data_IF_498746682047
#
_entry.id   IF_498746682047
#
_cell.length_a   1.000
_cell.length_b   1.000
_cell.length_c   1.000
_cell.angle_alpha   90.00
_cell.angle_beta   90.00
_cell.angle_gamma   90.00
#
_symmetry.space_group_name_H-M   'P 1'
#
loop_
_entity.id
_entity.type
_entity.pdbx_description
1 polymer ?
#
# COMPACT_ATOMS: atom_id res chain seq x y z
N UNK A 1 21.16 -15.90 -18.29
CA UNK A 1 19.95 -16.00 -17.52
C UNK A 1 19.62 -14.67 -18.23
N UNK A 2 17.93 -14.57 -18.44
CA UNK A 2 17.28 -13.80 -19.61
C UNK A 2 16.81 -12.79 -18.71
N UNK A 3 17.56 -11.39 -18.59
CA UNK A 3 16.87 -10.17 -18.11
C UNK A 3 15.87 -9.93 -18.53
N UNK A 4 14.36 -10.09 -17.43
CA UNK A 4 13.42 -9.22 -17.79
C UNK A 4 13.41 -7.66 -17.23
N UNK A 5 14.66 -7.15 -18.15
CA UNK A 5 14.72 -5.59 -18.09
C UNK A 5 13.05 -5.20 -18.65
N UNK A 6 12.24 -4.40 -17.91
CA UNK A 6 11.01 -3.57 -18.62
C UNK A 6 12.02 -2.32 -19.60
N UNK A 7 11.77 -2.77 -20.79
CA UNK A 7 12.55 -1.69 -21.83
C UNK A 7 12.04 -0.48 -21.92
N UNK A 8 13.19 0.65 -21.45
CA UNK A 8 11.99 1.56 -21.53
C UNK A 8 12.19 2.25 -22.99
N UNK A 9 10.82 3.03 -23.08
CA UNK A 9 10.44 4.19 -24.45
C UNK A 9 11.81 4.40 -25.64
N UNK A 10 12.46 5.22 -24.76
CA UNK A 10 13.66 5.49 -24.84
C UNK A 10 14.94 4.33 -25.54
N UNK A 11 14.92 3.31 -25.12
CA UNK A 11 15.39 2.21 -25.75
C UNK A 11 15.34 1.05 -26.98
N UNK A 12 13.75 1.33 -27.30
CA UNK A 12 13.36 0.59 -28.07
C UNK A 12 13.66 0.89 -29.36
N UNK A 13 13.99 0.35 -30.65
CA UNK A 13 14.02 0.69 -31.85
C UNK A 13 12.93 1.32 -32.83
N UNK A 14 13.40 2.33 -33.66
CA UNK A 14 12.81 2.92 -34.27
C UNK A 14 11.93 2.13 -35.45
N UNK A 15 10.14 2.30 -35.07
CA UNK A 15 9.26 2.12 -35.94
C UNK A 15 8.53 0.80 -34.72
N UNK A 16 8.95 0.73 -33.05
CA UNK A 16 8.24 -0.09 -32.66
C UNK A 16 7.03 -0.02 -32.51
N UNK A 17 6.00 -0.98 -32.20
CA UNK A 17 4.48 -1.30 -32.14
C UNK A 17 4.63 -2.27 -30.83
N UNK A 18 3.62 -1.53 -29.93
CA UNK A 18 3.11 -2.77 -28.79
C UNK A 18 1.52 -2.50 -28.36
N UNK A 19 0.83 -3.45 -28.57
CA UNK A 19 -0.31 -3.47 -28.41
C UNK A 19 -1.11 -3.63 -27.05
N UNK A 20 -1.76 -3.05 -26.36
CA UNK A 20 -1.79 -3.64 -24.82
C UNK A 20 -2.83 -3.31 -24.93
N UNK A 21 -4.37 -4.07 -24.01
CA UNK A 21 -5.33 -4.05 -23.24
C UNK A 21 -5.00 -3.35 -21.88
N UNK A 22 -5.38 -2.60 -21.44
CA UNK A 22 -4.75 -2.08 -20.11
C UNK A 22 -6.13 -1.23 -19.14
N UNK A 23 -6.12 -1.18 -18.02
CA UNK A 23 -7.00 -0.44 -16.89
C UNK A 23 -6.43 0.35 -15.99
N UNK A 24 -7.21 1.33 -15.41
CA UNK A 24 -7.06 1.46 -13.92
C UNK A 24 -8.53 1.25 -13.04
N UNK A 25 -8.05 0.79 -11.96
CA UNK A 25 -9.10 0.68 -10.79
C UNK A 25 -8.68 1.59 -9.56
N UNK A 26 -9.97 2.76 -9.73
CA UNK A 26 -10.01 3.26 -7.95
C UNK A 26 -10.47 2.98 -7.04
N UNK A 27 -9.32 2.18 -6.13
CA UNK A 27 -10.07 1.16 -5.15
C UNK A 27 -10.98 1.95 -4.20
N UNK A 28 -11.87 1.31 -3.57
CA UNK A 28 -13.00 1.58 -2.01
C UNK A 28 -12.27 0.67 -1.31
N UNK A 29 -11.54 1.75 -0.28
CA UNK A 29 -10.79 0.60 0.69
C UNK A 29 -12.11 0.38 1.77
N UNK A 30 -13.25 0.20 1.63
CA UNK A 30 -14.20 0.02 2.65
C UNK A 30 -15.01 -1.33 2.05
N UNK A 31 -14.98 -1.34 1.17
CA UNK A 31 -15.97 -2.48 0.05
C UNK A 31 -15.34 -2.67 -1.08
N UNK A 32 -14.52 -3.37 -1.64
CA UNK A 32 -13.44 -3.51 -2.58
C UNK A 32 -14.55 -3.50 -4.10
N UNK A 33 -15.96 -4.25 -3.82
CA UNK A 33 -16.89 -4.43 -4.78
C UNK A 33 -17.13 -2.94 -5.50
N UNK A 34 -17.36 -2.18 -4.56
CA UNK A 34 -17.73 -0.81 -5.14
C UNK A 34 -16.63 -0.01 -6.01
N UNK A 35 -15.49 -0.69 -5.98
CA UNK A 35 -14.37 0.23 -6.52
C UNK A 35 -14.78 0.74 -8.25
N UNK A 36 -13.83 1.43 -8.53
CA UNK A 36 -14.36 2.17 -9.95
C UNK A 36 -13.44 1.82 -10.65
N UNK A 37 -13.41 0.84 -11.89
CA UNK A 37 -12.89 0.66 -12.66
C UNK A 37 -12.91 1.28 -13.95
N UNK A 38 -11.52 1.56 -14.80
CA UNK A 38 -12.11 1.73 -16.27
C UNK A 38 -10.78 0.99 -17.23
N UNK A 39 -11.13 0.09 -18.32
CA UNK A 39 -10.43 -0.09 -19.04
C UNK A 39 -10.54 0.59 -20.51
N UNK A 40 -9.46 0.00 -21.39
CA UNK A 40 -9.38 0.07 -22.72
C UNK A 40 -8.59 -0.54 -23.63
N UNK A 41 -8.34 -0.30 -25.01
CA UNK A 41 -7.34 -0.71 -25.97
C UNK A 41 -6.55 -0.14 -26.81
N UNK A 42 -5.11 0.21 -26.51
CA UNK A 42 -4.20 1.17 -27.61
C UNK A 42 -3.21 0.30 -28.24
N UNK A 43 -2.88 0.36 -29.65
CA UNK A 43 -1.49 0.48 -30.03
C UNK A 43 -0.35 1.41 -29.36
N UNK A 44 0.48 1.44 -28.83
CA UNK A 44 1.67 2.23 -28.26
C UNK A 44 2.64 2.20 -29.14
N UNK A 45 3.52 3.65 -29.52
CA UNK A 45 4.47 3.30 -30.21
C UNK A 45 5.40 4.60 -29.88
N UNK A 46 6.51 5.14 -30.50
CA UNK A 46 7.29 5.92 -30.45
C UNK A 46 6.55 7.54 -30.74
N UNK A 47 5.20 7.63 -30.84
CA UNK A 47 4.84 9.02 -31.54
C UNK A 47 3.30 9.00 -30.25
N UNK A 48 2.92 7.83 -29.93
CA UNK A 48 2.04 7.51 -28.78
C UNK A 48 2.60 6.92 -27.96
N UNK A 49 3.20 7.69 -27.05
CA UNK A 49 3.90 6.35 -25.94
C UNK A 49 3.25 6.52 -24.54
N UNK A 50 2.03 7.26 -24.38
CA UNK A 50 1.34 7.20 -23.40
C UNK A 50 -0.21 7.29 -23.97
N UNK A 51 -0.95 6.96 -22.80
CA UNK A 51 -2.38 7.18 -22.71
C UNK A 51 -2.96 6.61 -21.40
N UNK A 52 -3.86 7.87 -20.70
CA UNK A 52 -4.90 7.53 -19.62
C UNK A 52 -6.40 8.19 -19.74
N UNK A 53 -7.21 8.07 -18.66
CA UNK A 53 -8.57 8.84 -18.84
C UNK A 53 -8.30 9.82 -18.03
N UNK A 54 -8.73 11.31 -19.43
CA UNK A 54 -8.76 12.66 -18.67
C UNK A 54 -10.13 12.35 -17.71
N UNK A 55 -10.83 12.38 -17.49
CA UNK A 55 -11.43 12.45 -16.41
C UNK A 55 -11.56 10.65 -16.02
N UNK A 56 -12.17 10.06 -14.63
CA UNK A 56 -12.10 8.97 -14.34
C UNK A 56 -12.90 8.83 -13.17
N UNK A 57 -13.20 9.80 -11.70
CA UNK A 57 -13.84 9.61 -10.84
C UNK A 57 -13.90 11.37 -10.78
N UNK A 58 -15.17 11.80 -10.16
CA UNK A 58 -15.28 13.09 -10.10
C UNK A 58 -14.55 13.16 -8.72
N UNK A 59 -14.04 14.49 -8.15
CA UNK A 59 -13.54 14.61 -7.21
C UNK A 59 -14.61 14.78 -5.94
N UNK A 60 -15.81 15.13 -6.16
CA UNK A 60 -16.92 15.34 -5.10
C UNK A 60 -16.87 13.88 -4.53
N UNK A 61 -16.64 12.52 -5.66
CA UNK A 61 -16.98 11.45 -5.21
C UNK A 61 -15.89 10.81 -4.50
N UNK A 62 -14.76 10.99 -5.28
CA UNK A 62 -13.55 10.90 -4.04
C UNK A 62 -13.10 11.30 -3.40
N UNK A 63 -13.65 12.71 -2.54
CA UNK A 63 -13.53 12.82 -1.17
C UNK A 63 -15.23 13.00 -0.59
N UNK A 64 -15.93 11.65 -1.06
CA UNK A 64 -17.42 11.84 -0.36
C UNK A 64 -16.61 10.56 1.41
N UNK A 65 -16.71 10.81 2.66
CA UNK A 65 -16.25 10.21 3.47
C UNK A 65 -17.94 8.98 3.53
N UNK A 66 -18.33 8.78 2.58
CA UNK A 66 -19.67 7.53 2.59
C UNK A 66 -18.42 6.69 1.50
N UNK A 67 -17.71 6.52 0.88
CA UNK A 67 -17.11 6.23 -0.05
C UNK A 67 -15.33 6.03 0.63
N UNK A 68 -15.03 4.74 -0.07
CA UNK A 68 -13.99 3.95 0.72
C UNK A 68 -12.40 4.48 -0.18
N UNK A 69 -12.67 5.46 -0.98
CA UNK A 69 -11.73 5.82 -2.31
C UNK A 69 -10.68 6.76 -2.06
N UNK A 70 -11.19 7.69 -0.41
CA UNK A 70 -9.81 7.84 0.15
C UNK A 70 -9.56 8.08 1.42
N UNK A 71 -8.68 7.34 1.95
CA UNK A 71 -9.12 6.93 3.31
C UNK A 71 -7.48 7.36 3.70
N UNK A 72 -7.40 8.20 5.05
CA UNK A 72 -6.59 8.84 6.05
C UNK A 72 -5.40 9.72 4.94
N UNK A 73 -6.41 10.44 3.69
CA UNK A 73 -5.76 10.94 2.75
C UNK A 73 -5.37 10.19 1.62
N UNK A 74 -4.88 8.68 1.65
CA UNK A 74 -4.73 8.20 0.68
C UNK A 74 -5.60 7.52 -0.37
N UNK A 75 -5.10 7.37 -1.50
CA UNK A 75 -6.39 7.02 -2.48
C UNK A 75 -5.37 5.80 -3.25
N UNK A 76 -5.92 4.36 -3.02
CA UNK A 76 -5.37 3.21 -3.72
C UNK A 76 -5.73 3.27 -4.87
N UNK A 77 -4.75 3.30 -6.00
CA UNK A 77 -5.04 2.82 -7.48
C UNK A 77 -4.11 1.31 -8.23
N UNK A 78 -5.16 0.83 -8.55
CA UNK A 78 -5.00 -0.35 -9.28
C UNK A 78 -4.41 0.04 -10.90
N UNK A 79 -3.52 -0.98 -11.22
CA UNK A 79 -3.52 -0.91 -12.95
C UNK A 79 -3.88 -2.31 -13.41
N UNK A 80 -4.15 -2.75 -14.68
CA UNK A 80 -3.54 -3.64 -14.99
C UNK A 80 -3.52 -3.96 -16.66
N UNK A 81 -2.53 -4.50 -16.98
CA UNK A 81 -1.95 -4.51 -18.45
C UNK A 81 -1.86 -5.75 -18.72
N UNK A 82 -1.81 -6.13 -20.39
CA UNK A 82 -2.06 -7.65 -21.23
C UNK A 82 -1.83 -7.33 -22.28
N UNK A 83 -1.31 -7.91 -22.74
CA UNK A 83 0.10 -7.27 -24.00
C UNK A 83 -0.66 -8.28 -25.37
N UNK A 84 -1.52 -9.85 -25.08
CA UNK A 84 -2.14 -10.33 -26.07
C UNK A 84 -3.39 -9.90 -27.30
N UNK A 85 -3.10 -10.17 -28.47
CA UNK A 85 -3.79 -10.17 -29.37
C UNK A 85 -4.61 -10.90 -29.99
N UNK A 86 -4.85 -11.96 -29.11
CA UNK A 86 -6.32 -12.79 -28.84
C UNK A 86 -7.48 -12.51 -28.32
N UNK A 87 -8.71 -12.65 -29.10
CA UNK A 87 -10.10 -12.55 -29.30
C UNK A 87 -10.53 -12.07 -27.75
N UNK A 88 -10.91 -10.74 -27.02
CA UNK A 88 -11.48 -10.03 -26.15
C UNK A 88 -11.46 -11.27 -25.09
N UNK A 89 -10.95 -11.64 -23.90
CA UNK A 89 -10.97 -11.92 -22.80
C UNK A 89 -10.49 -11.40 -21.50
N UNK A 90 -10.87 -10.19 -21.57
CA UNK A 90 -11.11 -9.23 -20.73
C UNK A 90 -11.93 -8.47 -20.22
N UNK A 91 -13.02 -8.65 -21.11
CA UNK A 91 -14.20 -8.49 -20.70
C UNK A 91 -15.23 -9.53 -19.71
N UNK A 92 -15.24 -9.36 -18.41
CA UNK A 92 -15.87 -9.83 -17.44
C UNK A 92 -14.96 -10.43 -16.69
N UNK A 93 -14.30 -11.46 -17.50
CA UNK A 93 -13.64 -12.67 -16.52
C UNK A 93 -12.79 -12.43 -15.60
N UNK A 94 -11.60 -11.38 -16.25
CA UNK A 94 -10.71 -10.77 -14.90
C UNK A 94 -11.39 -10.04 -14.02
N UNK A 95 -12.17 -9.01 -13.94
CA UNK A 95 -13.06 -8.33 -13.05
C UNK A 95 -13.70 -9.27 -11.96
N UNK A 96 -14.47 -10.54 -12.87
CA UNK A 96 -15.35 -11.15 -11.38
C UNK A 96 -13.86 -12.39 -10.81
N UNK A 97 -12.39 -12.57 -11.48
CA UNK A 97 -11.55 -13.72 -10.82
C UNK A 97 -11.21 -12.63 -9.41
N UNK A 98 -11.54 -11.48 -9.47
CA UNK A 98 -10.70 -10.14 -8.59
C UNK A 98 -11.55 -10.65 -6.98
N UNK A 99 -13.01 -11.01 -7.10
CA UNK A 99 -14.11 -11.22 -6.42
C UNK A 99 -14.22 -12.48 -5.18
N UNK A 100 -13.39 -13.61 -6.20
CA UNK A 100 -13.58 -15.14 -5.60
C UNK A 100 -12.36 -15.98 -5.38
N UNK A 101 -11.14 -14.94 -4.89
CA UNK A 101 -10.07 -15.31 -4.50
C UNK A 101 -9.10 -15.56 -3.19
N UNK A 102 -10.12 -16.01 -2.54
CA UNK A 102 -9.51 -16.56 -0.96
C UNK A 102 -8.80 -17.69 -0.82
N UNK A 103 -8.21 -17.89 0.20
CA UNK A 103 -6.89 -18.99 0.35
C UNK A 103 -6.14 -19.42 -0.91
N UNK A 104 -4.58 -20.03 -0.33
CA UNK A 104 -4.03 -20.35 0.06
C UNK A 104 -2.42 -19.61 0.49
N UNK A 105 -2.42 -19.61 1.54
CA UNK A 105 -0.81 -19.35 2.30
C UNK A 105 0.34 -20.81 1.85
N UNK A 106 1.46 -20.38 1.77
CA UNK A 106 2.56 -20.95 1.74
C UNK A 106 3.65 -19.59 2.52
N UNK A 107 4.73 -20.28 3.35
CA UNK A 107 5.49 -19.43 3.73
C UNK A 107 6.72 -20.30 2.96
N UNK A 108 7.92 -19.47 3.00
CA UNK A 108 8.84 -20.39 2.38
C UNK A 108 10.19 -19.07 1.89
N UNK A 109 11.50 -18.54 3.28
CA UNK A 109 12.52 -17.89 3.01
C UNK A 109 12.89 -17.32 1.45
N UNK A 110 13.46 -15.97 2.30
CA UNK A 110 14.59 -15.62 1.80
C UNK A 110 15.67 -15.51 2.31
N UNK A 111 16.96 -16.19 2.41
CA UNK A 111 18.31 -15.59 2.72
C UNK A 111 19.53 -16.40 2.31
N UNK A 112 20.81 -15.68 2.14
CA UNK A 112 21.96 -16.17 1.42
C UNK A 112 21.81 -15.71 0.02
N UNK A 113 23.01 -15.23 -0.71
CA UNK A 113 24.61 -14.33 -0.18
C UNK A 113 25.16 -13.81 -1.52
N UNK A 114 26.26 -12.55 -1.17
CA UNK A 114 26.78 -12.51 -1.94
C UNK A 114 27.34 -10.98 -1.29
N UNK A 115 28.32 -11.38 -0.89
CA UNK A 115 28.92 -9.87 0.02
C UNK A 115 30.71 -10.23 -0.76
N UNK A 116 31.05 -9.35 -1.71
CA UNK A 116 31.99 -9.46 -2.98
C UNK A 116 32.84 -8.42 -3.37
N UNK A 117 33.39 -7.31 -2.34
CA UNK A 117 34.73 -6.69 -2.43
C UNK A 117 34.96 -5.58 -4.07
N UNK A 118 34.48 -4.29 -4.05
CA UNK A 118 35.25 -4.08 -5.30
C UNK A 118 36.89 -3.20 -5.10
N UNK A 119 37.29 -3.67 -6.21
CA UNK A 119 38.82 -3.32 -6.34
C UNK A 119 39.23 -2.63 -7.02
N UNK A 120 39.73 -1.61 -6.61
CA UNK A 120 40.52 -0.14 -7.17
C UNK A 120 41.96 -0.05 -7.32
N UNK A 121 42.52 -0.11 -8.86
CA UNK A 121 43.89 0.10 -9.42
C UNK A 121 43.51 0.22 -10.78
N UNK A 122 44.69 0.94 -11.82
CA UNK A 122 45.29 2.12 -11.71
C UNK A 122 45.75 2.51 -13.20
N UNK A 123 45.45 3.62 -13.15
CA UNK A 123 46.23 4.23 -14.65
C UNK A 123 47.29 5.52 -14.06
N UNK A 124 48.83 5.63 -14.69
CA UNK A 124 49.52 6.16 -14.76
C UNK A 124 50.85 5.97 -16.10
N UNK A 125 51.66 6.30 -16.72
CA UNK A 125 52.51 7.68 -16.38
C UNK A 125 52.85 8.68 -17.43
N UNK A 126 53.26 9.45 -17.61
CA UNK A 126 54.94 9.60 -18.03
C UNK A 126 55.46 11.12 -17.69
N UNK A 127 56.41 11.55 -16.72
CA UNK A 127 57.71 11.61 -17.21
C UNK A 127 57.82 12.95 -18.36
N UNK A 128 59.18 13.22 -18.39
CA UNK A 128 60.75 13.18 -17.48
C UNK A 128 60.82 14.46 -16.24
N UNK A 129 62.44 14.97 -16.34
CA UNK A 129 63.55 15.36 -16.77
C UNK A 129 63.84 15.50 -15.23
N UNK A 130 65.31 15.48 -15.53
CA UNK A 130 66.54 15.46 -14.00
C UNK A 130 68.18 16.14 -14.66
N UNK A 131 68.61 16.91 -13.69
CA UNK A 131 69.82 16.45 -13.65
C UNK A 131 70.59 17.54 -12.46
N UNK A 132 71.24 17.31 -11.78
CA UNK A 132 72.39 17.59 -11.13
C UNK A 132 72.89 19.03 -10.96
N UNK A 133 73.97 19.84 -10.09
CA UNK A 133 74.59 19.26 -8.68
C UNK A 133 74.23 20.03 -7.55
N UNK A 134 75.10 19.48 -6.55
CA UNK A 134 75.51 20.38 -5.26
C UNK A 134 76.39 21.43 -5.36
N UNK A 135 76.40 22.64 -4.93
CA UNK A 135 77.18 23.30 -4.11
C UNK A 135 77.22 23.55 -2.93
N UNK A 136 78.46 23.23 -2.15
CA UNK A 136 78.55 23.48 -0.84
C UNK A 136 78.46 25.38 -0.40
N UNK A 137 77.61 25.60 0.27
CA UNK A 137 77.51 27.06 0.51
C UNK A 137 77.98 26.51 1.99
N UNK A 138 79.21 27.28 2.84
CA UNK A 138 79.48 26.92 4.22
C UNK A 138 78.93 27.99 5.00
N UNK A 139 77.40 27.78 5.63
CA UNK A 139 76.92 28.47 6.86
C UNK A 139 77.32 29.19 7.77
N UNK A 140 78.10 30.46 7.76
CA UNK A 140 78.44 31.10 9.22
C UNK A 140 77.31 30.88 10.10
N UNK A 141 77.69 30.61 11.26
CA UNK A 141 76.61 30.55 12.54
C UNK A 141 76.60 32.27 13.00
N UNK A 142 75.54 32.49 12.86
CA UNK A 142 75.20 33.99 13.06
C UNK A 142 76.05 34.37 14.71
N UNK A 143 76.32 35.42 14.89
CA UNK A 143 76.93 35.82 16.16
C UNK A 143 75.70 35.37 17.27
N UNK A 144 76.28 35.48 18.42
CA UNK A 144 75.20 35.54 19.48
C UNK A 144 74.54 36.18 20.09
N UNK A 145 75.50 37.73 19.64
CA UNK A 145 75.68 39.14 19.53
C UNK A 145 74.41 39.36 18.64
N UNK A 146 74.44 39.25 17.19
CA UNK A 146 73.44 39.07 16.18
C UNK A 146 72.00 38.52 16.36
N UNK A 147 72.12 37.43 16.69
CA UNK A 147 70.68 36.34 17.22
C UNK A 147 70.31 37.02 18.56
N UNK A 148 71.01 37.66 19.17
CA UNK A 148 70.25 38.41 20.68
C UNK A 148 69.91 39.66 20.05
N UNK A 149 70.53 40.64 19.26
CA UNK A 149 70.05 42.11 18.76
C UNK A 149 68.64 41.42 17.82
N UNK A 150 68.45 40.66 17.12
CA UNK A 150 67.20 40.20 16.25
C UNK A 150 66.23 40.00 17.49
N UNK A 151 66.06 39.15 18.31
CA UNK A 151 65.59 38.76 19.19
C UNK A 151 64.65 39.92 20.06
N UNK A 152 65.89 40.61 20.74
CA UNK A 152 66.11 41.94 21.33
C UNK A 152 65.06 42.88 20.44
N UNK A 153 65.14 43.05 19.16
CA UNK A 153 64.26 44.15 18.21
C UNK A 153 63.06 43.15 18.13
N UNK A 154 62.99 41.64 17.85
CA UNK A 154 61.51 41.21 17.59
C UNK A 154 60.68 41.56 19.30
N UNK A 155 61.46 41.35 20.18
CA UNK A 155 60.67 42.12 21.52
C UNK A 155 60.37 43.23 21.22
N UNK A 156 60.99 44.42 21.10
CA UNK A 156 60.69 45.26 21.17
C UNK A 156 59.49 45.77 19.98
N UNK A 157 59.58 45.10 19.08
CA UNK A 157 58.79 45.14 17.77
C UNK A 157 57.33 44.15 18.07
N UNK A 158 57.29 43.16 18.86
CA UNK A 158 56.24 42.75 19.57
C UNK A 158 55.42 43.15 20.74
N UNK A 159 56.32 44.44 21.74
CA UNK A 159 55.72 45.16 22.47
C UNK A 159 55.19 46.16 21.88
N UNK A 160 56.15 47.10 20.98
CA UNK A 160 54.93 48.21 20.32
C UNK A 160 53.77 47.83 19.76
N UNK A 161 54.05 46.84 19.01
CA UNK A 161 52.77 45.82 18.71
C UNK A 161 51.72 45.51 19.76
N UNK A 162 51.95 45.29 20.68
CA UNK A 162 51.38 44.91 21.61
C UNK A 162 49.69 46.17 21.77
N UNK A 163 48.47 45.46 21.41
CA UNK A 163 47.21 46.24 21.30
C UNK A 163 46.84 46.40 23.04
N UNK A 164 47.47 47.92 23.09
CA UNK A 164 47.25 48.52 24.72
C UNK A 164 45.93 49.01 24.69
N UNK A 165 44.68 47.77 25.16
CA UNK A 165 43.31 47.98 25.45
C UNK A 165 43.24 49.24 26.72
N UNK A 166 42.14 50.04 26.55
CA UNK A 166 42.12 50.74 27.66
C UNK A 166 41.45 50.26 29.09
N UNK A 167 41.06 50.49 30.27
CA UNK A 167 40.83 50.43 31.17
C UNK A 167 39.09 50.23 31.20
N UNK A 168 38.78 50.50 30.12
CA UNK A 168 36.93 51.20 29.70
C UNK A 168 36.59 49.97 28.87
N UNK A 169 37.11 49.80 27.66
CA UNK A 169 37.52 48.56 27.04
C UNK A 169 37.37 47.21 27.64
N UNK A 170 38.46 47.50 28.98
CA UNK A 170 37.76 45.66 29.51
C UNK A 170 37.46 45.66 30.72
N UNK A 171 36.74 46.86 31.03
CA UNK A 171 35.29 46.85 31.76
C UNK A 171 34.17 46.35 30.86
N UNK A 172 34.34 47.25 29.57
CA UNK A 172 32.92 46.55 28.95
C UNK A 172 32.82 45.15 28.74
N UNK A 173 34.34 44.52 28.42
CA UNK A 173 34.66 43.30 27.49
C UNK A 173 33.66 42.37 29.30
N UNK A 174 34.49 43.00 30.48
CA UNK A 174 34.39 41.90 31.30
C UNK A 174 32.29 42.32 32.43
N UNK A 175 31.60 43.24 31.54
CA UNK A 175 30.59 43.46 31.70
C UNK A 175 29.68 42.33 30.05
N UNK A 176 30.22 42.32 29.19
CA UNK A 176 29.61 40.81 28.18
C UNK A 176 29.76 40.00 28.43
N UNK A 177 31.33 39.35 29.60
CA UNK A 177 31.09 38.13 29.65
C UNK A 177 29.87 38.12 30.72
N UNK A 178 29.93 38.78 31.93
CA UNK A 178 29.13 38.80 33.00
C UNK A 178 27.57 38.44 32.42
N UNK A 179 26.99 39.13 31.18
CA UNK A 179 25.69 39.49 30.43
C UNK A 179 25.68 37.79 30.24
N UNK A 180 26.67 37.30 29.09
CA UNK A 180 26.32 36.16 29.37
C UNK A 180 26.26 34.62 30.15
N UNK A 181 26.98 35.11 31.05
CA UNK A 181 26.79 33.86 32.41
C UNK A 181 25.53 34.13 32.75
N UNK A 182 24.60 35.49 33.20
CA UNK A 182 23.98 35.26 33.23
C UNK A 182 22.52 34.97 32.36
N UNK A 183 22.92 34.12 31.07
CA UNK A 183 22.18 33.54 30.65
C UNK A 183 22.08 31.86 30.61
N UNK A 184 20.87 31.79 30.06
CA UNK A 184 21.16 29.90 30.30
C UNK A 184 22.09 29.44 29.02
N UNK A 185 22.26 28.67 29.57
CA UNK A 185 23.22 28.52 28.15
C UNK A 185 22.63 28.19 26.42
N UNK A 186 21.43 27.80 26.53
CA UNK A 186 20.89 27.14 25.80
C UNK A 186 21.02 28.97 25.23
N UNK A 187 20.10 29.51 26.01
CA UNK A 187 19.92 31.38 25.12
C UNK A 187 21.76 31.68 24.90
N UNK A 188 22.15 31.57 25.44
CA UNK A 188 23.70 31.98 25.27
C UNK A 188 23.96 31.12 23.95
N UNK A 189 23.98 30.18 23.17
CA UNK A 189 23.73 29.44 22.08
C UNK A 189 23.40 30.27 20.97
N UNK A 190 21.73 30.81 21.12
CA UNK A 190 20.96 30.93 20.44
C UNK A 190 20.65 32.25 19.86
N UNK A 191 21.93 32.98 21.15
CA UNK A 191 21.52 34.64 20.95
C UNK A 191 22.77 35.26 19.97
N UNK A 192 23.31 34.45 19.38
CA UNK A 192 24.38 34.70 18.60
C UNK A 192 26.03 34.97 19.52
N UNK A 193 25.65 35.80 20.68
CA UNK A 193 26.85 36.45 21.36
C UNK A 193 28.20 35.86 21.59
N UNK A 194 28.83 34.25 20.89
CA UNK A 194 29.24 33.76 21.46
C UNK A 194 31.06 34.42 20.17
N UNK A 195 30.58 35.21 19.15
CA UNK A 195 31.87 36.02 19.02
C UNK A 195 31.57 37.42 19.57
N UNK A 196 30.85 37.88 19.99
CA UNK A 196 31.49 39.26 20.73
C UNK A 196 32.07 38.78 22.29
N UNK A 197 31.38 37.51 23.01
CA UNK A 197 31.56 37.24 24.11
C UNK A 197 33.70 36.26 23.47
N UNK A 198 33.79 36.03 22.81
CA UNK A 198 34.93 35.51 21.99
C UNK A 198 36.31 37.18 22.29
N UNK A 199 35.66 37.88 21.70
CA UNK A 199 36.76 38.75 21.64
C UNK A 199 36.27 39.97 23.40
N UNK A 200 36.09 39.25 23.76
CA UNK A 200 35.51 40.12 25.22
C UNK A 200 36.89 39.37 26.05
N UNK A 201 36.78 38.19 25.82
CA UNK A 201 38.04 37.01 26.62
C UNK A 201 39.18 37.64 26.05
N UNK A 202 39.47 37.47 24.59
CA UNK A 202 41.08 38.26 24.04
C UNK A 202 41.23 39.34 24.81
N UNK A 203 40.17 40.69 25.15
CA UNK A 203 40.51 41.83 25.59
C UNK A 203 41.16 41.86 26.70
N UNK A 204 40.39 40.74 28.05
CA UNK A 204 40.58 40.65 28.94
C UNK A 204 41.75 39.84 29.19
N UNK A 205 42.15 39.05 28.82
CA UNK A 205 43.46 38.55 28.76
C UNK A 205 44.98 38.85 27.90
N UNK A 206 44.51 40.33 26.85
CA UNK A 206 45.62 41.21 26.58
C UNK A 206 45.86 42.53 27.56
N UNK A 207 44.83 42.88 28.32
CA UNK A 207 44.95 43.67 29.15
C UNK A 207 45.89 43.39 30.90
N UNK A 208 46.98 44.63 30.42
CA UNK A 208 48.09 45.17 31.40
C UNK A 208 47.81 45.78 32.01
N UNK A 209 47.15 46.13 33.28
CA UNK A 209 46.79 46.96 34.14
C UNK A 209 47.71 47.13 35.56
N UNK A 210 47.99 48.36 35.69
CA UNK A 210 48.99 49.05 36.16
C UNK A 210 49.15 49.04 37.90
N UNK A 211 48.03 47.88 38.51
CA UNK A 211 48.00 47.58 39.97
C UNK A 211 47.53 46.15 40.35
N UNK A 212 47.49 45.33 39.62
CA UNK A 212 47.38 43.58 39.55
C UNK A 212 47.11 43.43 38.08
N UNK A 213 48.89 42.77 37.49
CA UNK A 213 48.59 42.04 36.28
C UNK A 213 48.59 40.72 36.49
N UNK A 214 47.30 40.14 35.70
CA UNK A 214 46.81 38.90 35.94
C UNK A 214 48.12 38.25 35.10
N UNK A 215 48.71 36.66 36.23
CA UNK A 215 49.06 35.74 35.83
C UNK A 215 49.17 35.15 34.30
N UNK A 216 50.20 34.70 33.78
CA UNK A 216 50.26 33.77 32.21
C UNK A 216 49.38 32.68 32.47
N UNK A 217 49.23 32.02 33.53
CA UNK A 217 48.10 30.62 33.93
C UNK A 217 47.12 31.34 33.65
N UNK A 218 46.68 32.61 34.71
CA UNK A 218 45.62 33.32 34.85
C UNK A 218 45.02 33.43 33.45
N UNK A 219 45.86 34.07 32.43
CA UNK A 219 45.75 34.50 31.07
C UNK A 219 44.84 33.54 30.34
N UNK A 220 45.49 32.43 30.45
CA UNK A 220 46.06 31.15 29.73
C UNK A 220 44.10 30.41 30.55
N UNK A 221 43.93 30.42 31.13
CA UNK A 221 42.62 29.85 31.93
C UNK A 221 41.54 30.76 31.60
N UNK A 222 41.68 31.86 31.32
CA UNK A 222 40.18 32.66 30.71
C UNK A 222 40.45 32.15 29.17
N UNK A 223 41.16 32.31 28.55
CA UNK A 223 41.11 31.64 27.38
C UNK A 223 40.28 29.87 27.48
N UNK A 224 41.15 29.44 28.24
CA UNK A 224 40.36 28.29 28.13
C UNK A 224 38.82 28.25 28.75
N UNK A 225 38.42 29.01 29.02
CA UNK A 225 37.08 29.33 29.84
C UNK A 225 36.08 29.73 28.43
N UNK A 226 36.94 30.70 27.53
CA UNK A 226 35.98 30.56 26.30
C UNK A 226 35.51 29.77 26.06
N UNK A 227 36.42 28.57 25.36
CA UNK A 227 36.24 27.25 24.56
C UNK A 227 35.30 26.24 25.47
N UNK A 228 35.50 26.61 26.93
CA UNK A 228 34.44 25.62 27.94
C UNK A 228 32.90 26.14 27.87
N UNK A 229 32.61 27.27 27.38
CA UNK A 229 31.28 28.03 27.72
C UNK A 229 31.13 27.77 26.62
N UNK A 230 31.15 27.99 25.31
CA UNK A 230 30.68 27.50 24.19
C UNK A 230 30.37 26.18 23.55
N UNK A 231 31.46 25.13 24.38
CA UNK A 231 30.93 23.91 24.35
C UNK A 231 30.14 23.11 25.30
N UNK A 232 29.79 24.14 26.30
CA UNK A 232 28.51 24.10 27.38
C UNK A 232 27.52 24.14 26.62
N UNK A 233 27.68 25.70 26.17
CA UNK A 233 26.35 26.00 25.16
C UNK A 233 25.74 25.24 23.99
N UNK A 234 26.92 25.03 23.36
CA UNK A 234 26.57 23.25 22.07
C UNK A 234 25.90 22.25 22.73
N UNK A 235 26.23 21.81 23.99
CA UNK A 235 25.93 20.97 24.98
C UNK A 235 24.37 20.37 25.26
N UNK A 236 24.21 22.08 25.73
CA UNK A 236 22.75 22.71 26.46
C UNK A 236 21.89 22.06 25.29
N UNK A 237 22.01 23.01 24.27
CA UNK A 237 20.91 23.26 22.90
C UNK A 237 21.02 21.89 22.44
N UNK A 238 21.67 21.03 22.53
CA UNK A 238 21.47 19.54 22.05
C UNK A 238 20.85 18.54 22.79
N UNK A 239 21.05 18.94 24.07
CA UNK A 239 20.42 18.10 25.34
C UNK A 239 19.02 18.91 24.91
N UNK A 240 18.32 19.79 24.99
CA UNK A 240 17.20 20.46 24.59
C UNK A 240 16.51 19.43 23.34
N UNK A 241 17.63 19.51 21.98
CA UNK A 241 17.13 19.22 21.04
C UNK A 241 16.76 17.69 20.65
N UNK A 242 17.29 16.89 21.91
CA UNK A 242 16.97 15.63 21.95
C UNK A 242 16.12 15.44 22.98
N UNK A 243 15.53 16.25 23.88
CA UNK A 243 14.71 15.94 24.42
C UNK A 243 12.83 16.10 23.89
N UNK A 244 13.46 17.20 22.94
CA UNK A 244 12.23 17.97 22.13
C UNK A 244 11.59 16.30 21.20
N UNK A 245 12.82 16.01 20.67
CA UNK A 245 12.73 14.56 19.68
C UNK A 245 12.37 14.22 20.00
N UNK A 246 12.06 13.38 21.76
CA UNK A 246 12.02 12.44 22.64
C UNK A 246 10.68 12.53 22.84
N UNK A 247 9.93 13.59 23.18
CA UNK A 247 8.94 13.74 23.46
C UNK A 247 7.69 13.60 22.28
N UNK A 248 8.30 14.08 21.12
CA UNK A 248 7.40 13.95 19.77
C UNK A 248 7.07 12.77 19.71
N UNK A 249 8.79 12.04 19.53
CA UNK A 249 8.25 10.28 19.02
C UNK A 249 7.53 9.78 20.21
N UNK A 250 7.17 10.17 22.00
CA UNK A 250 6.31 9.71 22.88
C UNK A 250 5.08 10.34 22.77
N UNK A 251 4.87 10.97 21.51
CA UNK A 251 3.36 11.71 21.58
C UNK A 251 2.98 10.61 20.38
N UNK A 252 3.91 10.18 19.25
CA UNK A 252 3.76 9.75 17.87
C UNK A 252 3.39 8.04 18.54
N UNK A 253 3.91 7.68 19.58
CA UNK A 253 3.61 5.98 19.97
C UNK A 253 2.50 6.01 20.86
N UNK A 254 2.29 7.28 21.47
CA UNK A 254 1.08 6.79 22.26
C UNK A 254 -0.28 7.17 21.18
N UNK A 255 -0.42 8.10 20.37
CA UNK A 255 -1.42 7.63 18.86
C UNK A 255 -1.39 6.67 18.36
N UNK A 256 -0.60 6.10 17.99
CA UNK A 256 -0.22 4.83 17.84
C UNK A 256 -1.11 3.62 18.10
N UNK A 257 -0.49 3.41 19.83
CA UNK A 257 -0.93 2.60 20.56
C UNK A 257 -2.48 2.47 20.35
N UNK A 258 -2.73 3.69 20.86
CA UNK A 258 -4.39 4.12 20.55
C UNK A 258 -5.10 3.30 19.36
N UNK A 259 -4.55 3.54 18.19
CA UNK A 259 -5.20 3.52 16.75
C UNK A 259 -5.25 1.89 16.72
N UNK A 260 -4.20 1.26 17.47
CA UNK A 260 -3.88 -0.28 17.36
C UNK A 260 -5.22 -0.95 18.78
N UNK A 261 -5.06 -0.27 19.84
CA UNK A 261 -6.28 -0.90 20.74
C UNK A 261 -8.04 -0.64 19.84
N UNK A 262 -7.89 0.72 19.48
CA UNK A 262 -9.09 1.13 18.54
C UNK A 262 -9.34 -0.49 17.89
N UNK A 263 -8.73 -0.80 17.06
CA UNK A 263 -8.65 -1.40 16.02
C UNK A 263 -8.41 -2.93 16.54
N UNK A 264 -7.83 -3.42 17.36
CA UNK A 264 -8.15 -4.95 18.41
C UNK A 264 -9.37 -4.89 19.08
N UNK A 265 -10.39 -4.04 19.39
CA UNK A 265 -11.45 -3.76 19.59
C UNK A 265 -12.84 -4.29 18.83
N UNK A 266 -12.91 -3.61 17.53
CA UNK A 266 -13.04 -3.48 16.51
C UNK A 266 -13.02 -4.98 16.02
N UNK A 267 -12.08 -5.34 15.79
CA UNK A 267 -11.64 -6.92 15.37
C UNK A 267 -12.52 -7.77 16.49
N UNK A 268 -12.32 -7.11 17.47
CA UNK A 268 -13.26 -8.82 18.02
C UNK A 268 -14.65 -8.93 17.94
N UNK A 269 -14.87 -7.64 18.02
CA UNK A 269 -16.24 -7.16 17.44
C UNK A 269 -17.24 -7.95 15.56
N UNK A 270 -16.39 -7.36 15.29
CA UNK A 270 -16.44 -8.18 13.86
C UNK A 270 -16.67 -9.96 14.19
N UNK A 271 -15.40 -10.20 14.45
CA UNK A 271 -15.07 -11.79 14.94
C UNK A 271 -16.43 -12.44 15.68
N UNK A 272 -17.12 -11.67 16.37
CA UNK A 272 -18.60 -12.02 16.87
C UNK A 272 -19.23 -12.10 16.05
N UNK A 273 -19.38 -10.75 15.49
CA UNK A 273 -20.63 -10.42 14.28
C UNK A 273 -20.75 -11.69 13.14
N UNK A 274 -19.58 -12.01 12.65
CA UNK A 274 -19.43 -13.18 11.99
C UNK A 274 -20.09 -14.39 12.21
N UNK A 275 -19.49 -15.06 13.84
CA UNK A 275 -20.04 -16.24 14.16
C UNK A 275 -21.84 -16.23 14.55
N UNK A 276 -22.26 -15.08 14.49
CA UNK A 276 -23.52 -15.03 14.71
C UNK A 276 -23.88 -15.18 13.08
N UNK A 277 -23.54 -14.56 12.29
CA UNK A 277 -23.68 -15.19 10.83
C UNK A 277 -23.82 -16.50 10.21
N UNK A 278 -22.88 -16.88 10.28
CA UNK A 278 -21.98 -18.23 10.55
C UNK A 278 -23.36 -19.59 11.13
N UNK A 279 -24.07 -18.66 11.92
CA UNK A 279 -25.14 -19.51 12.86
C UNK A 279 -26.05 -19.15 12.05
N UNK A 280 -26.85 -18.23 11.41
CA UNK A 280 -27.51 -17.81 10.52
C UNK A 280 -27.81 -18.61 9.32
N UNK A 281 -27.00 -18.85 8.63
CA UNK A 281 -26.24 -19.41 7.40
C UNK A 281 -26.50 -20.91 7.79
N UNK A 282 -25.86 -21.50 8.75
CA UNK A 282 -26.47 -22.65 8.60
C UNK A 282 -27.75 -23.62 9.12
N UNK A 283 -28.13 -22.48 9.97
CA UNK A 283 -29.85 -23.09 9.94
C UNK A 283 -30.68 -22.74 8.49
N UNK A 284 -30.15 -21.58 7.99
CA UNK A 284 -30.94 -21.35 6.17
C UNK A 284 -30.40 -22.45 5.53
N UNK A 285 -29.08 -23.32 5.47
CA UNK A 285 -28.81 -23.98 4.67
C UNK A 285 -29.31 -25.63 4.80
N UNK A 286 -29.86 -25.53 6.45
CA UNK A 286 -30.75 -26.72 6.27
C UNK A 286 -32.07 -26.67 6.32
N UNK A 287 -33.05 -25.71 6.03
CA UNK A 287 -34.06 -25.11 5.43
C UNK A 287 -34.53 -25.66 3.95
N UNK A 288 -33.45 -24.96 3.58
CA UNK A 288 -33.37 -25.24 1.97
C UNK A 288 -32.86 -26.84 2.09
N UNK A 289 -32.03 -27.48 2.26
CA UNK A 289 -31.95 -28.79 2.13
C UNK A 289 -33.31 -29.41 2.36
N UNK A 290 -34.08 -29.41 3.18
CA UNK A 290 -35.24 -29.56 3.53
C UNK A 290 -36.58 -29.72 2.77
N UNK A 291 -36.43 -28.28 1.95
CA UNK A 291 -36.98 -27.77 1.21
C UNK A 291 -37.08 -28.36 -0.30
N UNK A 292 -35.53 -28.78 -1.05
CA UNK A 292 -35.03 -29.06 -1.67
C UNK A 292 -35.58 -30.75 -1.93
N UNK A 293 -35.43 -31.36 -0.72
CA UNK A 293 -36.29 -33.01 -0.46
C UNK A 293 -37.31 -33.01 -0.47
N UNK A 294 -38.20 -31.48 -0.65
CA UNK A 294 -39.92 -31.41 -0.57
C UNK A 294 -39.84 -31.30 -2.36
N UNK A 295 -39.13 -30.49 -2.50
CA UNK A 295 -39.34 -30.43 -4.31
C UNK A 295 -39.27 -31.36 -5.38
N UNK A 296 -38.43 -32.32 -4.86
CA UNK A 296 -38.05 -33.85 -5.53
C UNK A 296 -39.12 -35.01 -5.59
N UNK A 297 -39.92 -35.22 -4.43
CA UNK A 297 -40.68 -35.61 -4.05
C UNK A 297 -41.76 -35.36 -4.80
N UNK A 298 -42.11 -33.74 -4.99
CA UNK A 298 -42.93 -33.30 -5.54
C UNK A 298 -43.00 -33.48 -7.33
N UNK A 299 -41.38 -33.76 -7.39
CA UNK A 299 -41.13 -33.53 -9.32
C UNK A 299 -41.60 -35.24 -9.89
N UNK A 300 -41.05 -35.85 -8.61
CA UNK A 300 -41.36 -37.47 -8.87
C UNK A 300 -42.80 -38.20 -8.64
N UNK A 301 -43.64 -37.25 -7.75
CA UNK A 301 -45.25 -37.77 -8.34
C UNK A 301 -45.51 -37.36 -9.16
N UNK A 302 -45.68 -35.98 -9.77
CA UNK A 302 -45.81 -35.26 -11.43
C UNK A 302 -45.44 -36.06 -12.00
N UNK A 303 -44.07 -36.75 -12.26
CA UNK A 303 -43.77 -37.40 -13.17
C UNK A 303 -44.33 -38.82 -13.27
N UNK A 304 -45.02 -39.44 -11.83
CA UNK A 304 -45.88 -40.27 -11.69
C UNK A 304 -47.43 -40.49 -12.36
N UNK A 305 -47.92 -39.34 -12.15
CA UNK A 305 -49.06 -38.40 -12.91
C UNK A 305 -49.19 -38.83 -14.44
N UNK A 306 -47.85 -37.96 -15.24
CA UNK A 306 -47.83 -37.81 -16.63
C UNK A 306 -47.96 -39.34 -16.94
N UNK A 307 -46.80 -40.31 -16.53
CA UNK A 307 -47.09 -41.28 -17.43
C UNK A 307 -48.14 -41.67 -17.06
N UNK A 308 -49.16 -42.24 -16.04
CA UNK A 308 -50.58 -42.89 -16.00
C UNK A 308 -51.29 -41.97 -16.87
N UNK A 309 -51.25 -41.09 -16.60
CA UNK A 309 -52.29 -40.04 -18.01
C UNK A 309 -51.94 -40.57 -19.07
N UNK A 310 -50.52 -40.53 -19.51
CA UNK A 310 -50.14 -40.71 -20.74
C UNK A 310 -50.79 -42.32 -21.19
N UNK A 311 -50.79 -43.25 -20.32
CA UNK A 311 -51.02 -44.74 -20.22
C UNK A 311 -52.35 -44.64 -20.87
N UNK A 312 -53.58 -44.15 -19.71
CA UNK A 312 -54.78 -44.11 -20.38
C UNK A 312 -55.29 -43.16 -21.61
N UNK A 313 -54.59 -42.42 -21.58
CA UNK A 313 -55.03 -41.79 -23.40
C UNK A 313 -54.25 -42.89 -24.39
N UNK A 314 -53.30 -43.77 -24.06
CA UNK A 314 -52.98 -44.61 -25.50
C UNK A 314 -54.12 -45.75 -25.51
N UNK A 315 -54.74 -46.03 -24.03
CA UNK A 315 -55.96 -46.91 -23.68
C UNK A 315 -57.29 -46.34 -24.29
N UNK A 316 -57.53 -45.23 -24.37
CA UNK A 316 -58.55 -44.52 -24.70
C UNK A 316 -59.04 -44.32 -26.53
N UNK A 317 -57.33 -43.88 -26.83
CA UNK A 317 -57.18 -44.09 -28.57
C UNK A 317 -57.65 -45.57 -28.93
N UNK A 318 -57.04 -46.23 -28.59
CA UNK A 318 -57.59 -48.00 -28.96
C UNK A 318 -58.64 -47.96 -28.83
N UNK A 319 -59.50 -48.18 -27.33
CA UNK A 319 -60.63 -48.56 -27.79
C UNK A 319 -61.66 -47.50 -28.57
N UNK A 320 -61.46 -46.28 -28.30
CA UNK A 320 -62.07 -45.30 -29.85
C UNK A 320 -62.11 -46.01 -31.03
N UNK A 321 -60.97 -46.91 -31.56
CA UNK A 321 -60.89 -47.55 -32.65
C UNK A 321 -61.80 -48.64 -32.74
N UNK A 322 -61.79 -49.39 -31.82
CA UNK A 322 -62.71 -50.99 -31.57
C UNK A 322 -64.02 -49.87 -31.71
N UNK A 323 -64.35 -48.94 -31.00
CA UNK A 323 -65.59 -48.29 -30.95
C UNK A 323 -67.08 -48.91 -31.88
N UNK A 324 -66.38 -48.40 -33.14
CA UNK A 324 -67.20 -48.06 -34.35
C UNK A 324 -67.76 -50.23 -34.26
N UNK A 325 -66.45 -51.17 -33.92
CA UNK A 325 -67.30 -52.41 -34.29
C UNK A 325 -68.16 -52.82 -33.16
N UNK A 326 -67.82 -52.44 -32.14
CA UNK A 326 -68.74 -52.46 -30.90
C UNK A 326 -70.12 -51.86 -30.98
N UNK A 327 -70.13 -50.75 -31.80
CA UNK A 327 -71.59 -50.07 -31.94
C UNK A 327 -72.39 -51.19 -32.95
N UNK A 328 -71.41 -51.37 -34.26
CA UNK A 328 -72.39 -51.90 -35.09
C UNK A 328 -72.93 -53.58 -34.51
N UNK A 329 -71.83 -54.16 -33.87
CA UNK A 329 -72.52 -55.51 -32.86
C UNK A 329 -73.63 -55.42 -32.05
N UNK A 330 -73.76 -54.21 -31.59
CA UNK A 330 -74.78 -54.33 -30.62
C UNK A 330 -75.89 -53.99 -31.36
N UNK A 331 -75.78 -52.65 -32.38
CA UNK A 331 -77.14 -52.61 -33.83
C UNK A 331 -77.73 -53.68 -33.90
N UNK A 332 -76.26 -55.27 -34.67
CA UNK A 332 -77.37 -56.16 -35.26
C UNK A 332 -77.71 -57.10 -33.76
N UNK A 333 -77.16 -57.27 -32.70
CA UNK A 333 -77.81 -57.45 -31.68
C UNK A 333 -79.42 -56.84 -31.26
N UNK A 334 -79.44 -55.60 -31.43
CA UNK A 334 -80.63 -55.08 -31.17
C UNK A 334 -81.80 -55.32 -32.35
N UNK A 335 -81.20 -55.73 -33.29
CA UNK A 335 -82.36 -55.85 -34.16
C UNK A 335 -82.85 -57.84 -34.34
N UNK A 336 -81.68 -58.54 -33.84
CA UNK A 336 -81.97 -60.02 -33.62
C UNK A 336 -83.10 -60.04 -32.15
N UNK A 337 -82.79 -59.09 -31.65
CA UNK A 337 -83.51 -59.12 -29.86
C UNK A 337 -85.55 -59.25 -31.02
N UNK A 338 -85.31 -58.00 -31.52
CA UNK A 338 -86.86 -57.89 -32.07
C UNK A 338 -87.05 -58.87 -32.66
N UNK A 339 -86.37 -59.56 -33.70
CA UNK A 339 -86.69 -60.96 -34.73
C UNK A 339 -87.12 -62.23 -33.89
N UNK A 340 -86.44 -62.33 -32.22
CA UNK A 340 -86.45 -63.37 -31.48
C UNK A 340 -88.00 -62.95 -30.77
N UNK A 341 -88.36 -61.86 -30.08
CA UNK A 341 -89.18 -61.48 -29.66
C UNK A 341 -90.36 -61.11 -30.49
N UNK A 342 -90.26 -61.21 -31.64
CA UNK A 342 -91.46 -61.23 -32.87
C UNK A 342 -91.63 -62.83 -32.86
N UNK A 343 -90.54 -64.03 -32.71
CA UNK A 343 -91.00 -65.16 -32.77
C UNK A 343 -91.70 -66.20 -31.63
N UNK A 344 -91.18 -65.34 -30.53
CA UNK A 344 -91.44 -65.35 -29.36
C UNK A 344 -92.77 -65.06 -29.31
N UNK A 345 -93.55 -63.96 -29.48
CA UNK A 345 -94.98 -63.79 -29.57
C UNK A 345 -96.21 -64.70 -30.65
N UNK A 346 -94.92 -64.81 -31.87
CA UNK A 346 -95.85 -66.25 -33.24
C UNK A 346 -95.98 -67.63 -32.42
N UNK A 347 -94.71 -67.87 -31.32
CA UNK A 347 -94.98 -68.77 -31.10
C UNK A 347 -96.54 -69.17 -29.57
N UNK A 348 -96.26 -67.82 -29.04
CA UNK A 348 -97.53 -67.67 -27.86
C UNK A 348 -98.80 -67.61 -28.55
N UNK A 349 -98.90 -66.91 -29.69
CA UNK A 349 -100.10 -66.88 -30.64
C UNK A 349 -101.14 -68.36 -30.73
N UNK A 350 -99.56 -69.42 -31.83
CA UNK A 350 -99.38 -70.80 -31.97
C UNK A 350 -100.70 -71.43 -31.07
N UNK A 351 -99.86 -71.34 -29.83
CA UNK A 351 -99.95 -72.10 -28.47
C UNK A 351 -101.41 -71.96 -28.03
N UNK A 352 -101.46 -70.47 -27.99
CA UNK A 352 -102.77 -70.56 -27.29
C UNK A 352 -103.77 -70.98 -28.09
N UNK A 353 -103.93 -70.65 -30.10
CA UNK A 353 -104.49 -71.27 -30.67
C UNK A 353 -105.07 -72.66 -30.69
N UNK A 354 -103.97 -73.48 -30.18
CA UNK A 354 -104.46 -74.67 -29.53
C UNK A 354 -105.12 -75.21 -28.46
N UNK A 355 -104.70 -74.78 -27.36
CA UNK A 355 -105.09 -74.37 -26.81
C UNK A 355 -106.56 -73.96 -26.73
N UNK A 356 -107.18 -73.49 -27.21
CA UNK A 356 -108.11 -72.78 -27.87
C UNK A 356 -109.20 -74.12 -28.52
N UNK A 357 -108.99 -75.17 -28.75
CA UNK A 357 -109.16 -76.18 -29.58
C UNK A 357 -109.38 -77.40 -28.61
N UNK A 358 -109.00 -77.86 -27.73
CA UNK A 358 -108.76 -78.46 -26.62
C UNK A 358 -110.06 -78.15 -25.17
#
# INVERSE_FOLDING_TARGET
>A
MATNGVADSATLASGWTRYAHFGFAVIDQFDRENSRTRATKKEFNATNPILGFRSFLPLTELRNPKRGYLLNDACLVEAYVFTGRTVDMISHEFIVKTVLGKRKTKEGDCVKAAIGNQKTTTTKPVEVINPSPTLAVELEQPAEEDMNTFFTSLEYELSSSRIVYSKEEAKEALAKINEALNMTPVDLNDSGKISPLKQAFMILASFDGSSTTLTIEQKNELLGLEERLKELANRAAKAVQDKNQLTAKESIKRTMTRSLESSLIRYKEVETEVKQVDQILAARHEEVVEAQKKREKMLAERNGIYRSCKEMKMKLDALGKEWAVYEATARVGEEEEKSVEAEWGRIKDFISSINGKI
#
